data_IF_898174934438
#
_entry.id   IF_898174934438
#
_cell.length_a   1.000
_cell.length_b   1.000
_cell.length_c   1.000
_cell.angle_alpha   90.00
_cell.angle_beta   90.00
_cell.angle_gamma   90.00
#
_symmetry.space_group_name_H-M   'P 1'
#
loop_
_entity.id
_entity.type
_entity.pdbx_description
1 polymer ?
#
# COMPACT_ATOMS: atom_id res chain seq x y z
N UNK A 1 -24.35 -63.31 4.64
CA UNK A 1 -23.22 -63.04 4.34
C UNK A 1 -22.59 -61.96 5.18
N UNK A 2 -21.84 -61.78 5.65
CA UNK A 2 -20.83 -60.38 6.61
C UNK A 2 -20.45 -59.49 5.88
N UNK A 3 -20.46 -58.46 5.93
CA UNK A 3 -20.00 -57.20 5.02
C UNK A 3 -18.85 -57.31 5.42
N UNK A 4 -18.33 -57.25 5.03
CA UNK A 4 -16.54 -56.70 5.00
C UNK A 4 -16.27 -55.36 4.92
N UNK A 5 -15.97 -54.46 5.98
CA UNK A 5 -15.49 -53.26 5.31
C UNK A 5 -14.03 -52.91 5.54
N UNK A 6 -13.59 -51.84 4.84
CA UNK A 6 -12.10 -51.35 4.46
C UNK A 6 -11.86 -49.62 4.03
N UNK A 7 -10.69 -49.64 4.71
CA UNK A 7 -10.31 -48.03 4.40
C UNK A 7 -8.83 -48.03 3.79
N UNK A 8 -8.43 -47.21 3.03
CA UNK A 8 -7.03 -47.12 2.18
C UNK A 8 -6.31 -46.05 3.26
N UNK A 9 -5.00 -46.25 3.41
CA UNK A 9 -4.12 -46.00 3.83
C UNK A 9 -2.84 -45.98 3.39
N UNK A 10 -2.70 -44.52 3.17
CA UNK A 10 -1.09 -45.17 2.06
C UNK A 10 -1.33 -45.88 0.82
N UNK A 11 -2.12 -45.56 -0.07
CA UNK A 11 -2.96 -46.55 -0.85
C UNK A 11 -3.07 -48.51 -1.19
N UNK A 12 -2.91 -48.40 0.47
CA UNK A 12 -2.87 -50.09 0.95
C UNK A 12 -4.45 -50.46 1.53
N UNK A 13 -5.13 -51.50 0.97
CA UNK A 13 -6.39 -51.66 1.63
C UNK A 13 -6.56 -52.21 3.18
N UNK A 14 -6.95 -51.84 3.83
CA UNK A 14 -7.12 -52.23 5.33
C UNK A 14 -8.33 -52.41 5.64
N UNK A 15 -8.91 -53.90 6.27
CA UNK A 15 -9.86 -54.13 6.41
C UNK A 15 -10.19 -54.22 7.85
N UNK A 16 -11.49 -52.99 8.39
CA UNK A 16 -11.84 -52.78 9.75
C UNK A 16 -12.76 -53.47 10.36
N UNK A 17 -13.02 -53.03 11.53
CA UNK A 17 -14.70 -52.79 12.08
C UNK A 17 -15.45 -51.84 11.41
N UNK A 18 -16.81 -52.37 11.30
CA UNK A 18 -17.89 -51.34 11.11
C UNK A 18 -17.56 -50.03 11.61
N UNK A 19 -17.15 -50.26 13.18
CA UNK A 19 -17.42 -48.79 13.85
C UNK A 19 -16.11 -48.11 13.88
N UNK A 20 -14.67 -48.29 13.36
CA UNK A 20 -13.93 -48.29 12.59
C UNK A 20 -14.21 -47.40 11.11
N UNK A 21 -14.41 -47.80 10.30
CA UNK A 21 -15.23 -47.29 8.73
C UNK A 21 -16.06 -46.56 9.28
N UNK A 22 -17.22 -46.31 10.20
CA UNK A 22 -18.08 -45.56 10.48
C UNK A 22 -17.40 -44.03 10.25
N UNK A 23 -16.65 -44.09 11.77
CA UNK A 23 -15.97 -42.70 12.20
C UNK A 23 -14.89 -42.50 11.07
N UNK A 24 -14.47 -43.12 10.26
CA UNK A 24 -13.09 -42.71 9.26
C UNK A 24 -14.45 -42.19 8.88
N UNK A 25 -14.90 -42.50 7.94
CA UNK A 25 -15.69 -41.99 7.08
C UNK A 25 -16.87 -40.42 7.75
N UNK A 26 -17.08 -40.46 8.68
CA UNK A 26 -17.58 -39.03 9.33
C UNK A 26 -16.56 -38.22 9.12
N UNK A 27 -15.23 -38.27 9.38
CA UNK A 27 -14.68 -37.35 9.90
C UNK A 27 -13.85 -36.53 8.38
N UNK A 28 -14.17 -37.96 7.35
CA UNK A 28 -13.46 -37.54 6.14
C UNK A 28 -14.76 -36.92 5.00
N UNK A 29 -15.74 -37.21 5.62
CA UNK A 29 -16.86 -36.15 4.84
C UNK A 29 -16.90 -35.02 5.36
N UNK A 30 -16.87 -34.83 6.69
CA UNK A 30 -17.00 -33.43 7.61
C UNK A 30 -16.10 -32.71 6.80
N UNK A 31 -14.80 -32.81 6.67
CA UNK A 31 -13.33 -32.44 6.16
C UNK A 31 -13.56 -31.85 5.09
N UNK A 32 -14.07 -32.98 3.54
CA UNK A 32 -14.48 -32.74 2.12
C UNK A 32 -15.55 -31.72 2.23
N UNK A 33 -16.67 -32.08 3.29
CA UNK A 33 -17.70 -30.91 2.90
C UNK A 33 -17.11 -29.59 3.46
N UNK A 34 -16.65 -29.56 4.53
CA UNK A 34 -15.23 -28.05 4.63
C UNK A 34 -14.96 -27.08 3.88
N UNK A 35 -14.11 -28.66 3.35
CA UNK A 35 -13.18 -27.66 1.85
C UNK A 35 -13.83 -27.03 0.63
N UNK A 36 -15.30 -27.94 0.51
CA UNK A 36 -16.05 -28.08 -0.52
C UNK A 36 -16.89 -26.41 -0.38
N UNK A 37 -16.72 -25.98 0.78
CA UNK A 37 -17.95 -25.05 0.86
C UNK A 37 -16.68 -23.80 1.43
N UNK A 38 -15.32 -23.53 1.71
CA UNK A 38 -14.55 -23.19 1.64
C UNK A 38 -13.97 -22.49 0.04
N UNK A 39 -13.78 -23.65 -0.68
CA UNK A 39 -14.10 -23.31 -2.12
C UNK A 39 -15.03 -22.53 -2.85
N UNK A 40 -16.25 -22.92 -2.08
CA UNK A 40 -17.57 -22.52 -3.07
C UNK A 40 -17.49 -20.92 -2.18
N UNK A 41 -17.36 -20.50 -0.99
CA UNK A 41 -17.33 -19.49 -1.03
C UNK A 41 -15.37 -18.48 -1.35
N UNK A 42 -15.08 -19.14 -1.88
CA UNK A 42 -13.87 -18.36 -2.28
C UNK A 42 -13.11 -17.65 -1.13
N UNK A 43 -12.92 -18.91 0.05
CA UNK A 43 -11.87 -18.32 0.82
C UNK A 43 -10.73 -18.91 0.82
N UNK A 44 -9.50 -17.39 0.64
CA UNK A 44 -8.46 -17.46 0.66
C UNK A 44 -7.78 -18.00 1.90
N UNK A 45 -7.24 -19.16 2.05
CA UNK A 45 -6.91 -19.39 3.49
C UNK A 45 -5.33 -19.01 3.50
N UNK A 46 -4.55 -18.37 4.34
CA UNK A 46 -3.82 -17.94 4.66
C UNK A 46 -2.56 -19.08 4.60
N UNK A 47 -2.50 -20.14 4.78
CA UNK A 47 -1.40 -21.56 4.16
C UNK A 47 -1.38 -21.32 3.08
N UNK A 48 -2.70 -20.90 2.19
CA UNK A 48 -2.42 -21.28 -0.02
C UNK A 48 -1.47 -19.79 -0.14
N UNK A 49 -1.07 -19.04 0.80
CA UNK A 49 -0.38 -17.64 0.17
C UNK A 49 1.13 -17.88 1.07
N UNK A 50 1.19 -19.01 2.16
CA UNK A 50 2.24 -19.18 2.33
C UNK A 50 3.21 -20.39 1.58
N UNK A 51 3.99 -20.29 0.61
CA UNK A 51 4.56 -20.87 -0.37
C UNK A 51 5.62 -21.48 -0.02
N UNK A 52 6.35 -20.77 0.84
CA UNK A 52 7.86 -20.86 0.99
C UNK A 52 8.29 -20.41 2.03
N UNK A 53 7.36 -20.36 3.68
CA UNK A 53 7.36 -20.18 4.89
C UNK A 53 7.39 -18.64 4.96
N UNK A 54 7.49 -17.71 3.76
CA UNK A 54 7.60 -15.87 3.70
C UNK A 54 5.95 -15.47 3.41
N UNK A 55 4.65 -15.52 4.01
CA UNK A 55 3.81 -15.59 3.92
C UNK A 55 4.10 -13.25 3.94
N UNK A 56 3.88 -12.76 4.49
CA UNK A 56 4.21 -11.57 4.24
C UNK A 56 4.95 -10.59 2.36
N UNK A 57 6.40 -12.10 2.04
CA UNK A 57 6.61 -11.58 1.20
C UNK A 57 5.92 -11.95 -0.14
N UNK A 58 4.71 -12.69 -0.07
CA UNK A 58 3.47 -13.60 -0.81
C UNK A 58 2.54 -12.56 -1.14
N UNK A 59 2.52 -11.80 0.13
CA UNK A 59 1.21 -10.54 -0.02
C UNK A 59 1.62 -9.21 -0.90
N UNK A 60 2.56 -8.53 -0.78
CA UNK A 60 3.53 -7.43 -1.43
C UNK A 60 2.90 -7.43 -2.62
N UNK A 61 2.09 -6.79 -3.30
CA UNK A 61 2.21 -6.06 -4.54
C UNK A 61 3.61 -5.25 -4.92
N UNK A 62 4.44 -6.40 -5.77
CA UNK A 62 5.70 -5.82 -5.95
C UNK A 62 5.94 -4.09 -6.97
N UNK A 63 4.48 -4.38 -7.71
CA UNK A 63 4.53 -3.10 -8.43
C UNK A 63 4.18 -1.41 -8.05
N UNK A 64 4.07 -1.90 -6.59
CA UNK A 64 3.98 -0.64 -5.84
C UNK A 64 4.51 -0.66 -4.49
N UNK A 65 5.36 0.67 -4.38
CA UNK A 65 6.17 0.72 -3.77
C UNK A 65 5.46 1.92 -2.22
N UNK A 66 4.64 1.14 -0.73
CA UNK A 66 3.94 1.63 -0.29
C UNK A 66 4.95 2.46 0.39
N UNK A 67 6.01 2.30 0.54
CA UNK A 67 7.15 3.31 1.37
C UNK A 67 7.04 4.52 0.73
N UNK A 68 7.87 4.56 -0.33
CA UNK A 68 7.74 5.71 -1.71
C UNK A 68 6.35 6.51 -1.75
N UNK A 69 5.12 5.69 -1.19
CA UNK A 69 3.82 6.88 -0.99
C UNK A 69 3.97 7.44 -0.18
N UNK A 70 4.41 6.74 1.47
CA UNK A 70 3.92 7.70 2.44
C UNK A 70 5.11 8.45 1.96
N UNK A 71 6.37 8.25 1.82
CA UNK A 71 7.31 9.12 1.98
C UNK A 71 6.93 10.44 1.50
N UNK A 72 6.39 10.24 0.02
CA UNK A 72 5.76 11.22 -0.71
C UNK A 72 4.65 12.19 -0.40
N UNK A 73 3.75 11.34 0.43
CA UNK A 73 2.74 12.04 1.01
C UNK A 73 3.19 12.70 2.15
N UNK A 74 3.61 12.43 2.78
CA UNK A 74 4.73 13.24 4.20
C UNK A 74 5.62 14.73 3.48
N UNK A 75 6.31 14.71 2.47
CA UNK A 75 7.00 15.20 1.61
C UNK A 75 6.07 16.65 1.25
N UNK A 76 4.84 16.25 0.59
CA UNK A 76 3.98 17.19 0.20
C UNK A 76 3.53 18.02 1.37
N UNK A 77 2.83 17.12 2.59
CA UNK A 77 2.31 17.62 3.63
C UNK A 77 3.11 18.77 4.26
N UNK A 78 4.44 18.55 4.35
CA UNK A 78 5.73 19.31 5.24
C UNK A 78 5.41 20.34 4.24
N UNK A 79 5.85 20.63 2.56
CA UNK A 79 5.91 21.29 1.69
C UNK A 79 4.62 22.22 1.78
N UNK A 80 2.99 21.97 2.27
CA UNK A 80 2.10 22.68 2.18
C UNK A 80 1.90 23.41 3.74
N UNK A 81 2.71 22.67 4.34
CA UNK A 81 3.16 23.48 5.64
C UNK A 81 3.90 24.35 5.90
N UNK A 82 5.24 24.60 5.10
CA UNK A 82 5.68 25.44 4.59
C UNK A 82 5.53 26.30 3.84
N UNK A 83 4.75 26.20 2.98
CA UNK A 83 3.94 26.91 2.10
C UNK A 83 3.06 28.18 2.79
N UNK A 84 2.74 27.76 3.78
CA UNK A 84 1.63 27.69 4.62
C UNK A 84 2.05 29.05 5.62
N UNK A 85 3.44 29.00 5.80
CA UNK A 85 4.28 30.13 6.53
C UNK A 85 4.44 31.39 5.93
N UNK A 86 4.43 31.46 4.38
CA UNK A 86 4.62 32.61 3.63
C UNK A 86 3.57 33.87 3.85
N UNK A 87 3.98 34.67 3.64
CA UNK A 87 2.60 35.93 3.45
C UNK A 87 2.07 35.93 2.19
N UNK A 88 0.83 36.17 2.18
CA UNK A 88 -0.37 36.10 0.65
C UNK A 88 1.17 36.88 -0.27
N UNK A 89 1.93 37.44 -0.20
CA UNK A 89 2.44 38.41 -1.33
C UNK A 89 3.82 37.33 -1.67
N UNK A 90 4.58 36.62 -0.65
CA UNK A 90 5.30 35.73 -0.58
C UNK A 90 4.66 34.58 -1.69
N UNK A 91 3.91 33.75 -1.19
CA UNK A 91 3.11 33.00 -1.37
C UNK A 91 2.77 32.85 -3.16
N UNK A 92 2.04 34.23 -3.51
CA UNK A 92 1.61 34.63 -4.73
C UNK A 92 3.00 34.60 -5.80
N UNK A 93 4.23 35.21 -5.41
CA UNK A 93 5.30 35.34 -6.11
C UNK A 93 5.65 33.33 -6.45
N UNK A 94 5.46 32.38 -5.29
CA UNK A 94 6.04 31.26 -5.61
C UNK A 94 5.06 30.60 -6.12
N UNK A 95 3.92 30.77 -6.66
CA UNK A 95 2.20 30.17 -7.37
C UNK A 95 3.18 30.82 -8.90
N UNK A 96 2.80 31.93 -8.77
CA UNK A 96 3.23 32.55 -10.41
C UNK A 96 4.16 32.05 -10.48
N UNK A 97 5.34 31.98 -10.42
CA UNK A 97 6.62 31.47 -10.89
C UNK A 97 6.75 29.85 -11.09
N UNK A 98 6.18 29.24 -10.08
CA UNK A 98 6.41 27.62 -10.42
C UNK A 98 5.23 26.67 -9.94
N UNK A 99 4.65 27.26 -9.80
CA UNK A 99 2.72 26.41 -10.73
C UNK A 99 2.26 27.06 -11.52
N UNK A 100 2.14 28.23 -11.77
CA UNK A 100 1.74 28.81 -13.12
C UNK A 100 2.85 28.59 -14.36
N UNK A 101 4.12 28.44 -13.73
CA UNK A 101 4.94 28.88 -14.90
C UNK A 101 5.27 30.51 -15.35
N UNK A 102 4.86 31.11 -14.81
CA UNK A 102 5.15 32.70 -15.63
C UNK A 102 6.27 32.91 -15.40
N UNK A 103 7.11 33.34 -16.37
CA UNK A 103 8.08 34.50 -16.39
C UNK A 103 8.16 35.67 -15.25
N UNK A 104 9.72 35.63 -15.14
CA UNK A 104 9.81 36.23 -13.91
C UNK A 104 9.54 37.66 -14.01
N UNK A 105 9.73 37.98 -16.03
CA UNK A 105 9.28 39.76 -16.10
C UNK A 105 7.85 39.92 -15.96
N UNK A 106 7.14 39.10 -16.24
CA UNK A 106 5.40 39.47 -16.33
C UNK A 106 5.23 39.20 -14.37
N UNK A 107 5.94 38.00 -13.89
CA UNK A 107 5.32 38.39 -12.43
C UNK A 107 6.17 39.91 -12.23
N UNK A 108 7.12 40.40 -12.36
CA UNK A 108 8.06 41.74 -11.69
C UNK A 108 7.10 42.61 -12.22
N UNK A 109 6.52 42.68 -13.64
CA UNK A 109 5.77 43.72 -13.61
C UNK A 109 4.17 44.09 -13.23
N UNK A 110 3.32 42.41 -12.75
CA UNK A 110 2.31 42.80 -12.09
C UNK A 110 2.02 42.99 -10.39
N UNK A 111 3.63 43.41 -10.28
CA UNK A 111 3.98 43.32 -8.67
C UNK A 111 4.54 45.25 -8.90
N UNK A 112 4.65 45.77 -10.07
CA UNK A 112 5.17 47.09 -10.47
C UNK A 112 6.82 46.92 -9.93
N UNK A 113 7.41 45.89 -10.11
CA UNK A 113 8.57 45.51 -9.34
C UNK A 113 9.74 45.52 -10.34
N UNK A 114 10.53 45.95 -10.80
CA UNK A 114 11.94 45.74 -11.33
C UNK A 114 12.11 43.88 -11.39
N UNK A 115 12.65 43.59 -12.13
CA UNK A 115 13.29 41.90 -12.92
C UNK A 115 14.09 41.82 -11.48
N UNK A 116 15.27 42.62 -11.12
CA UNK A 116 15.90 42.13 -10.23
C UNK A 116 15.61 42.26 -8.95
N UNK A 117 14.55 42.68 -8.66
CA UNK A 117 13.54 43.25 -7.22
C UNK A 117 13.25 41.87 -7.06
N UNK A 118 12.34 41.15 -8.12
CA UNK A 118 11.54 40.48 -7.95
C UNK A 118 12.48 38.83 -8.13
N UNK A 119 13.48 38.67 -8.50
CA UNK A 119 14.28 37.62 -8.19
C UNK A 119 15.39 37.55 -7.06
N UNK A 120 15.70 38.45 -6.28
CA UNK A 120 16.19 38.89 -4.93
C UNK A 120 14.87 38.47 -3.63
N UNK A 121 13.93 39.00 -3.96
CA UNK A 121 12.52 38.21 -3.20
C UNK A 121 12.12 36.55 -3.18
N UNK A 122 12.25 36.20 -4.74
CA UNK A 122 12.22 34.84 -4.95
C UNK A 122 13.06 34.04 -4.21
N UNK A 123 14.64 34.32 -3.89
CA UNK A 123 15.87 34.02 -3.03
C UNK A 123 15.75 34.26 -2.41
N UNK A 124 14.77 35.04 -1.44
CA UNK A 124 14.42 35.46 0.18
C UNK A 124 13.59 34.29 0.10
N UNK A 125 12.56 34.37 -0.14
CA UNK A 125 11.28 33.09 0.00
C UNK A 125 12.09 31.78 0.07
N UNK A 126 12.26 31.51 -1.11
CA UNK A 126 13.16 29.97 -1.19
C UNK A 126 14.10 29.81 -0.05
N UNK A 127 15.16 30.46 0.59
CA UNK A 127 16.07 30.63 1.63
C UNK A 127 14.46 30.70 3.37
N UNK A 128 14.16 31.22 3.09
CA UNK A 128 12.86 30.57 4.30
C UNK A 128 11.98 29.04 4.54
N UNK A 129 11.35 29.05 2.74
CA UNK A 129 10.79 27.59 2.90
C UNK A 129 12.07 26.76 3.20
N UNK A 130 13.69 26.52 2.52
CA UNK A 130 14.76 25.66 3.06
C UNK A 130 14.80 25.45 4.24
N UNK A 131 14.87 26.96 4.94
CA UNK A 131 15.12 26.51 6.60
C UNK A 131 14.03 25.82 7.01
N UNK A 132 12.47 26.33 7.14
CA UNK A 132 11.57 25.10 7.37
C UNK A 132 11.68 24.15 6.91
N UNK A 133 12.20 23.38 6.27
CA UNK A 133 11.93 22.24 5.33
C UNK A 133 13.40 21.57 5.87
N UNK A 134 14.39 22.12 6.04
CA UNK A 134 15.70 21.44 7.17
C UNK A 134 15.26 21.19 8.52
N UNK A 135 13.71 21.72 8.99
CA UNK A 135 13.64 21.57 10.68
C UNK A 135 12.30 20.91 10.62
N UNK A 136 11.79 19.93 9.43
CA UNK A 136 11.15 18.87 9.35
C UNK A 136 11.79 17.48 10.02
#
# INVERSE_FOLDING_TARGET
MSKEYFIFVEGKRIVVSKEVYQAYWHETNKENYQRRLDRENQLLFFCDLDHDGNFEGNLIDQNVDVEKLVETRQRIEELNRALASLTNEEREIIDALYFRDETTRNVASSFGLHQTSLIRKRNQILKKLKIILENF
#
